data_IF_004248853532
#
_entry.id   IF_004248853532
#
_cell.length_a   1.000
_cell.length_b   1.000
_cell.length_c   1.000
_cell.angle_alpha   90.00
_cell.angle_beta   90.00
_cell.angle_gamma   90.00
#
_symmetry.space_group_name_H-M   'P 1'
#
loop_
_entity.id
_entity.type
_entity.pdbx_description
1 polymer ?
#
# COMPACT_ATOMS: atom_id res chain seq x y z
N UNK A 1 7.92 -22.08 -6.34
CA UNK A 1 8.82 -21.63 -6.01
C UNK A 1 9.52 -20.45 -5.93
N UNK A 2 9.73 -19.61 -5.09
CA UNK A 2 10.29 -18.53 -5.24
C UNK A 2 11.54 -17.67 -4.30
N UNK A 3 12.64 -17.39 -5.07
CA UNK A 3 13.30 -16.40 -4.61
C UNK A 3 13.54 -15.06 -3.99
N UNK A 4 14.00 -15.53 -2.73
CA UNK A 4 13.93 -14.13 -2.07
C UNK A 4 15.39 -13.54 -1.91
N UNK A 5 15.56 -12.14 -1.80
CA UNK A 5 16.62 -11.36 -2.23
C UNK A 5 16.78 -10.07 -1.01
N UNK A 6 18.18 -10.13 -0.40
CA UNK A 6 17.83 -9.07 0.16
C UNK A 6 18.70 -7.71 0.08
N UNK A 7 18.56 -7.33 -0.54
CA UNK A 7 19.66 -5.48 -0.56
C UNK A 7 19.62 -5.11 0.34
N UNK A 8 20.67 -4.45 1.08
CA UNK A 8 21.78 -3.98 2.13
C UNK A 8 22.04 -3.12 1.85
N UNK A 9 21.99 -2.18 0.68
CA UNK A 9 22.61 -1.13 0.18
C UNK A 9 22.49 0.07 1.07
N UNK A 10 21.14 0.08 1.33
CA UNK A 10 20.17 1.00 1.87
C UNK A 10 19.94 0.75 3.47
N UNK A 11 19.93 1.33 4.39
CA UNK A 11 19.24 1.12 5.70
C UNK A 11 17.72 1.87 5.37
N UNK A 12 16.53 1.28 5.68
CA UNK A 12 16.42 0.14 6.03
C UNK A 12 16.51 -1.12 4.64
N UNK A 13 16.45 -2.25 4.80
CA UNK A 13 16.91 -2.96 3.82
C UNK A 13 15.97 -3.68 2.79
N UNK A 14 15.60 -3.79 1.68
CA UNK A 14 14.48 -3.76 0.25
C UNK A 14 15.03 -4.95 0.32
N UNK A 15 13.78 -5.95 0.37
CA UNK A 15 13.19 -7.09 0.20
C UNK A 15 12.89 -7.69 -1.65
N UNK A 16 13.72 -7.79 -2.10
CA UNK A 16 13.42 -8.66 -3.73
C UNK A 16 12.70 -9.64 -3.51
N UNK A 17 12.46 -10.52 -4.48
CA UNK A 17 12.16 -11.75 -4.72
C UNK A 17 11.55 -11.94 -6.52
N UNK A 18 11.85 -13.11 -7.25
CA UNK A 18 11.28 -13.71 -8.30
C UNK A 18 11.02 -15.08 -8.43
N UNK A 19 10.02 -15.34 -9.44
CA UNK A 19 9.77 -16.82 -9.33
C UNK A 19 10.79 -17.38 -10.20
N UNK A 20 10.81 -18.73 -10.05
CA UNK A 20 11.61 -19.69 -10.47
C UNK A 20 12.08 -20.07 -12.15
N UNK A 21 10.30 -20.30 -12.44
CA UNK A 21 9.84 -20.10 -13.97
C UNK A 21 8.55 -19.16 -13.97
N UNK A 22 7.73 -19.46 -15.48
CA UNK A 22 6.91 -18.73 -15.90
C UNK A 22 5.62 -18.77 -15.29
N UNK A 23 5.26 -19.85 -14.90
CA UNK A 23 4.22 -20.48 -13.51
C UNK A 23 4.18 -19.73 -12.30
N UNK A 24 4.88 -19.73 -12.09
CA UNK A 24 5.48 -19.07 -10.46
C UNK A 24 5.16 -17.33 -10.86
N UNK A 25 5.64 -16.74 -11.87
CA UNK A 25 5.71 -15.61 -11.88
C UNK A 25 4.43 -15.03 -12.05
N UNK A 26 3.29 -16.20 -13.12
CA UNK A 26 1.76 -16.13 -12.97
C UNK A 26 1.12 -16.04 -11.74
N UNK A 27 1.31 -16.68 -10.66
CA UNK A 27 0.91 -17.27 -9.12
C UNK A 27 1.54 -15.46 -8.76
N UNK A 28 2.55 -15.04 -8.77
CA UNK A 28 3.22 -14.01 -8.62
C UNK A 28 2.73 -12.65 -8.83
N UNK A 29 2.34 -12.36 -9.87
CA UNK A 29 1.31 -11.76 -10.53
C UNK A 29 -0.22 -11.61 -9.99
N UNK A 30 -0.73 -12.55 -9.75
CA UNK A 30 -2.09 -12.54 -9.49
C UNK A 30 -2.03 -12.70 -7.79
N UNK A 31 -0.87 -12.60 -7.06
CA UNK A 31 -1.20 -12.58 -5.19
C UNK A 31 -0.21 -11.80 -5.19
N UNK A 32 0.41 -10.93 -5.84
CA UNK A 32 1.20 -9.47 -5.80
C UNK A 32 0.64 -8.42 -4.80
N UNK A 33 1.08 -7.69 -4.00
CA UNK A 33 0.81 -6.65 -3.13
C UNK A 33 0.80 -5.17 -4.14
N UNK A 34 -0.01 -4.02 -3.88
CA UNK A 34 -0.04 -2.94 -4.42
C UNK A 34 1.30 -2.05 -4.26
N UNK A 35 2.23 -2.26 -3.03
CA UNK A 35 3.59 -1.90 -3.26
C UNK A 35 4.33 -2.78 -3.52
N UNK A 36 4.24 -3.63 -4.09
CA UNK A 36 5.50 -4.22 -4.71
C UNK A 36 5.74 -3.97 -6.44
N UNK A 37 6.68 -3.61 -6.64
CA UNK A 37 7.28 -3.39 -7.75
C UNK A 37 7.56 -4.37 -8.84
N UNK A 38 7.62 -4.30 -9.82
CA UNK A 38 7.73 -5.13 -10.98
C UNK A 38 8.84 -4.60 -11.83
N UNK A 39 9.84 -5.57 -12.04
CA UNK A 39 10.55 -5.27 -13.05
C UNK A 39 10.85 -6.73 -13.87
N UNK A 40 11.25 -6.06 -15.46
CA UNK A 40 12.01 -6.85 -16.17
C UNK A 40 12.71 -6.06 -17.45
N UNK A 41 13.55 -6.77 -18.44
CA UNK A 41 14.14 -6.05 -20.06
C UNK A 41 13.51 -6.26 -20.74
N UNK A 42 13.14 -5.06 -21.14
CA UNK A 42 12.68 -4.53 -22.49
C UNK A 42 12.75 -5.87 -23.86
N UNK A 43 11.69 -5.68 -24.20
CA UNK A 43 11.72 -6.71 -25.71
C UNK A 43 12.47 -7.98 -25.25
N UNK A 44 12.94 -8.33 -24.05
CA UNK A 44 14.06 -9.48 -23.88
C UNK A 44 13.03 -10.52 -22.79
N UNK A 45 13.26 -11.56 -23.16
CA UNK A 45 13.04 -12.98 -21.85
C UNK A 45 13.97 -12.66 -21.10
N UNK A 46 13.25 -12.07 -20.12
CA UNK A 46 13.78 -12.10 -18.59
C UNK A 46 13.20 -12.12 -17.33
N UNK A 47 13.44 -12.94 -16.57
CA UNK A 47 13.02 -12.95 -15.17
C UNK A 47 12.18 -11.79 -14.76
N UNK A 48 11.01 -11.92 -14.24
CA UNK A 48 10.03 -11.03 -13.75
C UNK A 48 11.16 -10.64 -11.92
N UNK A 49 11.09 -9.61 -11.92
CA UNK A 49 11.76 -9.28 -10.24
C UNK A 49 10.74 -8.22 -9.57
N UNK A 50 10.39 -9.03 -8.54
CA UNK A 50 9.63 -7.65 -7.45
C UNK A 50 10.52 -7.19 -6.22
N UNK A 51 10.57 -5.97 -6.33
CA UNK A 51 11.14 -5.04 -5.33
C UNK A 51 9.53 -5.01 -4.63
N UNK A 52 9.70 -5.12 -2.92
CA UNK A 52 8.62 -4.79 -1.57
C UNK A 52 9.08 -3.62 -1.07
N UNK A 53 8.44 -1.90 -1.57
CA UNK A 53 8.54 -1.06 -0.59
C UNK A 53 7.86 -1.14 0.66
N UNK A 54 8.42 -0.38 1.60
CA UNK A 54 7.51 -0.28 2.58
C UNK A 54 6.36 0.93 2.54
N UNK A 55 5.37 0.37 3.42
CA UNK A 55 3.85 1.32 3.09
C UNK A 55 4.19 2.64 3.10
N UNK A 56 3.70 3.10 2.34
CA UNK A 56 3.29 4.55 2.19
C UNK A 56 4.85 5.29 1.02
N UNK A 57 5.50 4.39 0.91
CA UNK A 57 6.86 4.78 -0.18
C UNK A 57 5.99 4.54 -1.58
N UNK A 58 6.38 5.31 -2.74
CA UNK A 58 6.43 5.68 -3.58
C UNK A 58 7.70 4.37 -4.61
N UNK A 59 6.94 4.73 -6.07
CA UNK A 59 8.06 4.02 -6.92
C UNK A 59 9.41 5.43 -7.40
N UNK A 60 9.15 6.47 -7.13
CA UNK A 60 9.89 7.91 -6.96
C UNK A 60 10.69 7.77 -5.74
N UNK A 61 10.55 7.36 -4.84
CA UNK A 61 11.45 7.42 -3.78
C UNK A 61 12.86 6.02 -3.16
N UNK A 62 12.21 5.58 -4.20
CA UNK A 62 13.47 4.35 -4.40
C UNK A 62 14.78 4.78 -4.43
N UNK A 63 15.57 4.53 -3.95
CA UNK A 63 16.98 4.98 -4.04
C UNK A 63 17.74 4.42 -5.38
N UNK A 64 18.61 4.82 -5.88
CA UNK A 64 18.92 4.75 -7.13
C UNK A 64 20.10 3.36 -7.26
N UNK A 65 20.65 3.29 -6.04
CA UNK A 65 21.09 1.73 -5.61
C UNK A 65 20.78 0.63 -5.88
N UNK A 66 19.41 0.93 -4.85
CA UNK A 66 18.52 -0.58 -4.88
C UNK A 66 17.88 -0.56 -6.16
N UNK A 67 17.43 0.49 -7.39
CA UNK A 67 16.90 0.07 -8.46
C UNK A 67 18.00 -0.50 -9.33
N UNK A 68 19.48 -0.08 -8.98
CA UNK A 68 21.00 -0.62 -10.04
C UNK A 68 20.58 -2.52 -9.66
N UNK A 69 20.74 -2.51 -8.39
CA UNK A 69 20.53 -4.19 -7.65
C UNK A 69 19.27 -4.69 -8.61
N UNK A 70 18.23 -4.23 -8.29
CA UNK A 70 16.72 -4.72 -8.91
C UNK A 70 17.50 -5.03 -10.33
N UNK A 71 18.00 -3.57 -11.09
CA UNK A 71 18.40 -3.72 -12.58
C UNK A 71 19.29 -4.89 -12.88
N UNK A 72 20.37 -5.51 -12.30
CA UNK A 72 21.69 -6.18 -12.37
C UNK A 72 20.97 -7.53 -12.27
N UNK A 73 19.93 -7.43 -11.06
CA UNK A 73 19.28 -8.91 -11.35
C UNK A 73 18.47 -9.41 -12.20
N UNK A 74 17.85 -8.70 -13.06
CA UNK A 74 16.87 -8.83 -13.90
C UNK A 74 17.55 -9.55 -14.90
N UNK A 75 18.70 -8.38 -15.24
CA UNK A 75 20.04 -8.48 -16.53
C UNK A 75 20.67 -9.75 -16.24
N UNK A 76 21.08 -10.28 -14.94
CA UNK A 76 22.02 -11.62 -14.81
C UNK A 76 20.34 -12.84 -15.46
N UNK A 77 19.46 -12.52 -14.99
CA UNK A 77 18.55 -13.72 -15.16
C UNK A 77 17.61 -13.62 -16.32
N UNK A 78 18.45 -12.81 -17.54
CA UNK A 78 17.89 -12.43 -19.09
C UNK A 78 18.36 -13.38 -19.66
N UNK A 79 17.96 -14.66 -20.39
CA UNK A 79 17.94 -15.21 -21.14
C UNK A 79 19.31 -14.65 -22.16
N UNK A 80 18.69 -13.62 -22.78
CA UNK A 80 19.58 -12.70 -24.41
C UNK A 80 20.42 -11.61 -23.60
N UNK A 81 19.68 -11.01 -23.09
CA UNK A 81 20.15 -9.88 -21.93
C UNK A 81 21.52 -9.63 -21.08
N UNK A 82 21.63 -10.94 -20.60
CA UNK A 82 23.27 -11.30 -19.77
C UNK A 82 24.35 -10.64 -20.72
N UNK A 83 24.71 -10.95 -21.63
CA UNK A 83 25.21 -10.82 -22.63
C UNK A 83 25.15 -9.41 -23.27
N UNK A 84 23.75 -8.47 -23.43
CA UNK A 84 24.12 -7.46 -24.15
C UNK A 84 24.72 -5.98 -23.30
N UNK A 85 25.19 -5.09 -23.90
CA UNK A 85 25.39 -3.99 -23.09
C UNK A 85 24.27 -2.80 -23.76
N UNK A 86 24.13 -2.28 -22.82
CA UNK A 86 23.30 -0.77 -22.93
C UNK A 86 21.69 -1.38 -23.04
N UNK A 87 21.29 -2.57 -22.26
CA UNK A 87 20.00 -2.86 -22.20
C UNK A 87 19.18 -2.05 -21.35
N UNK A 88 18.01 -2.14 -21.52
CA UNK A 88 16.75 -1.10 -21.07
C UNK A 88 15.89 -2.04 -20.14
N UNK A 89 15.94 -1.79 -18.86
CA UNK A 89 15.10 -2.23 -17.88
C UNK A 89 13.75 -1.66 -17.65
N UNK A 90 12.83 -2.08 -17.60
CA UNK A 90 11.31 -1.32 -17.36
C UNK A 90 10.97 -1.99 -16.17
N UNK A 91 10.43 -0.73 -15.43
CA UNK A 91 9.53 -0.73 -14.23
C UNK A 91 8.54 -0.41 -14.10
N UNK A 92 7.50 -0.92 -13.11
CA UNK A 92 6.50 -0.59 -12.88
C UNK A 92 5.97 -0.61 -11.23
N UNK A 93 4.49 -0.16 -10.92
CA UNK A 93 4.14 -0.49 -9.92
C UNK A 93 3.27 -1.91 -10.45
N UNK A 94 3.23 -2.73 -9.28
CA UNK A 94 2.26 -3.99 -9.66
C UNK A 94 1.02 -3.95 -9.96
N UNK A 95 0.24 -2.34 -9.57
CA UNK A 95 -0.99 -2.43 -9.75
C UNK A 95 -1.26 -1.98 -10.89
N UNK A 96 -0.15 -0.76 -11.88
CA UNK A 96 -0.22 -0.97 -13.46
C UNK A 96 0.10 -2.25 -14.15
N UNK A 97 0.15 -3.61 -14.02
CA UNK A 97 0.40 -4.91 -14.89
C UNK A 97 -0.83 -5.30 -15.01
N UNK A 98 -1.39 -5.17 -16.23
CA UNK A 98 -2.32 -5.76 -17.17
C UNK A 98 -2.60 -7.15 -17.65
N UNK A 99 -3.05 -8.17 -17.10
CA UNK A 99 -2.95 -10.06 -17.45
C UNK A 99 -4.04 -10.34 -17.93
N UNK A 100 -4.45 -10.38 -18.99
CA UNK A 100 -5.78 -10.94 -19.83
C UNK A 100 -5.70 -12.11 -20.23
N UNK A 101 -7.21 -12.86 -19.99
CA UNK A 101 -6.73 -14.47 -20.28
C UNK A 101 -6.29 -15.11 -21.44
N UNK A 102 -6.45 -14.38 -22.64
CA UNK A 102 -6.29 -14.42 -23.77
C UNK A 102 -4.06 -14.62 -23.62
N UNK A 103 -3.35 -13.57 -23.00
CA UNK A 103 -2.26 -13.63 -23.23
C UNK A 103 -1.78 -14.99 -22.93
N UNK A 104 -0.88 -14.94 -23.50
CA UNK A 104 0.34 -16.28 -23.53
C UNK A 104 1.12 -16.02 -21.89
N UNK A 105 1.39 -17.16 -21.44
CA UNK A 105 2.18 -17.28 -19.91
C UNK A 105 3.53 -16.38 -20.04
N UNK A 106 3.22 -15.65 -19.11
CA UNK A 106 4.54 -14.70 -19.19
C UNK A 106 4.53 -13.71 -19.71
N UNK A 107 3.94 -13.18 -20.84
CA UNK A 107 3.49 -11.89 -21.63
C UNK A 107 2.41 -11.47 -20.65
N UNK A 108 3.04 -9.68 -20.10
CA UNK A 108 2.26 -8.70 -19.75
C UNK A 108 1.72 -7.44 -20.25
N UNK A 109 0.57 -7.12 -20.53
CA UNK A 109 0.64 -6.07 -20.60
C UNK A 109 0.57 -4.79 -19.57
N UNK A 110 0.36 -3.90 -20.33
CA UNK A 110 0.47 -2.58 -19.07
C UNK A 110 -0.87 -1.56 -18.84
N UNK A 111 -1.42 -1.43 -17.92
CA UNK A 111 -2.79 -0.47 -18.15
C UNK A 111 -2.59 0.94 -18.35
N UNK A 112 -1.50 1.30 -17.84
CA UNK A 112 -0.85 2.74 -18.47
C UNK A 112 0.74 2.87 -18.66
N UNK A 113 0.74 3.11 -19.97
CA UNK A 113 2.10 3.03 -20.44
C UNK A 113 3.32 4.52 -19.68
N UNK A 114 2.62 5.43 -19.41
CA UNK A 114 3.23 6.32 -18.99
C UNK A 114 3.94 6.41 -17.41
N UNK A 115 3.30 5.24 -16.71
CA UNK A 115 3.82 4.64 -15.47
C UNK A 115 4.70 4.23 -15.66
N UNK A 116 4.82 3.30 -16.93
CA UNK A 116 6.28 2.53 -16.80
C UNK A 116 7.42 3.08 -16.93
N UNK A 117 8.59 3.35 -16.16
CA UNK A 117 9.53 4.10 -16.32
C UNK A 117 10.85 2.87 -16.61
N UNK A 118 11.80 3.81 -17.20
CA UNK A 118 13.04 2.92 -17.88
C UNK A 118 14.19 3.40 -17.30
N UNK A 119 15.40 1.96 -16.88
CA UNK A 119 16.13 2.54 -16.45
C UNK A 119 17.43 1.82 -17.04
N UNK A 120 18.45 2.55 -18.08
CA UNK A 120 19.78 2.12 -18.94
C UNK A 120 20.42 1.47 -17.75
N UNK A 121 21.08 0.11 -18.28
CA UNK A 121 22.46 -0.58 -17.63
C UNK A 121 23.07 -1.05 -19.04
N UNK A 122 24.30 0.24 -18.89
CA UNK A 122 25.27 -0.12 -19.61
C UNK A 122 26.27 -1.44 -19.55
N UNK A 123 26.78 -1.68 -18.46
CA UNK A 123 27.19 -2.62 -18.00
C UNK A 123 26.98 -3.66 -16.93
N UNK A 124 26.99 -5.07 -17.27
CA UNK A 124 26.82 -6.23 -16.08
C UNK A 124 28.21 -6.19 -15.00
N UNK A 125 27.24 -5.48 -13.69
CA UNK A 125 28.17 -5.70 -12.48
C UNK A 125 28.01 -6.49 -11.58
N UNK A 126 29.33 -7.67 -11.59
CA UNK A 126 29.19 -9.10 -11.81
C UNK A 126 29.03 -8.96 -9.80
N UNK A 127 29.84 -7.74 -8.93
CA UNK A 127 29.97 -7.79 -7.42
C UNK A 127 28.40 -7.61 -6.97
N UNK A 128 27.44 -7.18 -7.90
CA UNK A 128 26.15 -6.71 -7.16
C UNK A 128 25.64 -8.40 -7.29
N UNK A 129 25.61 -8.70 -8.46
CA UNK A 129 24.85 -9.90 -8.35
C UNK A 129 25.25 -10.86 -7.65
N UNK A 130 26.68 -10.99 -7.58
CA UNK A 130 27.45 -12.07 -6.30
C UNK A 130 26.84 -11.46 -4.78
N UNK A 131 26.82 -10.08 -4.96
CA UNK A 131 26.43 -10.04 -3.43
C UNK A 131 24.86 -10.78 -2.76
N UNK A 132 24.05 -9.99 -4.02
CA UNK A 132 22.36 -10.67 -4.26
C UNK A 132 22.37 -11.84 -3.97
N UNK A 133 23.23 -12.41 -4.66
CA UNK A 133 23.45 -13.95 -5.10
C UNK A 133 23.32 -14.92 -3.25
N UNK A 134 24.46 -14.44 -2.71
CA UNK A 134 24.49 -14.63 -1.25
C UNK A 134 23.27 -14.61 -0.08
N UNK A 135 22.84 -14.01 -1.02
CA UNK A 135 21.12 -13.22 0.24
C UNK A 135 20.18 -14.38 -0.26
N UNK A 136 20.54 -14.75 -1.55
CA UNK A 136 19.47 -15.62 -1.91
C UNK A 136 18.99 -17.05 -1.07
N UNK A 137 17.63 -16.90 -0.77
CA UNK A 137 16.46 -17.55 0.14
C UNK A 137 15.49 -18.45 -0.57
N UNK A 138 15.53 -19.22 -1.15
CA UNK A 138 14.35 -20.60 -1.81
C UNK A 138 13.34 -20.29 -0.58
N UNK A 139 12.32 -20.15 -0.93
CA UNK A 139 11.03 -20.25 -0.31
C UNK A 139 9.95 -20.67 -1.29
N UNK A 140 9.23 -21.89 -0.60
CA UNK A 140 7.68 -22.09 -1.20
C UNK A 140 6.57 -21.46 -0.28
N UNK A 141 6.78 -20.12 -0.79
CA UNK A 141 5.73 -19.90 0.04
C UNK A 141 4.05 -19.73 -0.35
N UNK A 142 2.96 -19.93 0.43
CA UNK A 142 1.64 -19.86 0.17
C UNK A 142 1.51 -18.27 -0.25
N UNK A 143 1.60 -17.93 -1.63
CA UNK A 143 0.91 -17.00 -1.95
C UNK A 143 -0.52 -16.33 -1.64
N UNK A 144 -1.27 -17.16 -1.69
CA UNK A 144 -2.50 -16.69 -1.63
C UNK A 144 -3.30 -16.83 -0.32
N UNK A 145 -2.29 -17.47 0.45
CA UNK A 145 -2.75 -17.34 2.06
C UNK A 145 -2.40 -16.13 2.29
N UNK A 146 -0.82 -15.80 2.44
CA UNK A 146 -0.45 -14.71 2.67
C UNK A 146 -1.43 -13.58 2.13
N UNK A 147 -2.00 -13.36 0.93
CA UNK A 147 -2.56 -12.42 0.36
C UNK A 147 -3.83 -12.23 1.45
N UNK A 148 -4.79 -13.54 1.30
CA UNK A 148 -6.12 -13.53 2.06
C UNK A 148 -6.10 -12.93 3.37
N UNK A 149 -4.84 -13.03 4.40
CA UNK A 149 -4.24 -12.59 5.23
C UNK A 149 -4.49 -11.48 5.38
N UNK A 150 -3.71 -10.71 4.49
CA UNK A 150 -3.75 -9.33 4.70
C UNK A 150 -4.48 -8.79 4.47
N UNK A 151 -5.25 -9.01 3.28
CA UNK A 151 -6.42 -8.48 2.76
C UNK A 151 -7.65 -8.36 3.70
N UNK A 152 -7.63 -9.35 4.73
CA UNK A 152 -8.48 -9.70 6.00
C UNK A 152 -8.11 -9.26 7.10
N UNK A 153 -6.97 -8.40 7.54
CA UNK A 153 -6.50 -7.94 8.21
C UNK A 153 -6.72 -6.36 7.92
N UNK A 154 -6.45 -5.96 6.79
CA UNK A 154 -7.09 -4.44 6.22
C UNK A 154 -8.34 -4.28 6.22
N UNK A 155 -9.05 -5.27 5.89
CA UNK A 155 -10.72 -5.38 6.21
C UNK A 155 -11.23 -4.96 7.58
N UNK A 156 -10.02 -5.74 8.35
CA UNK A 156 -10.71 -5.47 9.49
C UNK A 156 -10.15 -4.48 10.65
N UNK A 157 -9.38 -3.53 10.23
CA UNK A 157 -8.56 -2.42 10.54
C UNK A 157 -9.59 -1.11 9.43
N UNK A 158 -9.76 -1.00 8.71
CA UNK A 158 -10.74 -0.30 8.01
C UNK A 158 -11.96 -0.27 8.71
N UNK A 159 -12.65 -1.11 9.00
CA UNK A 159 -13.53 -1.98 9.50
C UNK A 159 -13.80 -0.72 11.00
N UNK A 160 -12.51 -1.17 11.83
CA UNK A 160 -12.04 -0.41 13.11
C UNK A 160 -12.17 0.38 12.89
N UNK A 161 -11.80 1.47 11.80
CA UNK A 161 -11.54 2.79 11.80
C UNK A 161 -12.45 3.28 11.64
N UNK A 162 -13.41 2.82 11.10
CA UNK A 162 -14.74 3.65 10.47
C UNK A 162 -15.72 3.29 11.75
N UNK A 163 -15.50 2.18 12.61
CA UNK A 163 -16.51 1.89 13.50
C UNK A 163 -16.20 2.67 14.75
N UNK A 164 -14.48 3.19 14.84
CA UNK A 164 -14.39 4.45 15.69
C UNK A 164 -14.44 5.69 15.19
N UNK A 165 -14.53 6.10 14.43
CA UNK A 165 -14.78 7.19 13.97
C UNK A 165 -16.47 7.55 13.95
N UNK A 166 -17.04 6.32 13.55
CA UNK A 166 -18.66 6.44 14.08
C UNK A 166 -19.13 6.98 15.28
N UNK A 167 -18.19 6.21 16.36
CA UNK A 167 -17.96 6.19 17.73
C UNK A 167 -17.76 7.56 18.61
N UNK A 168 -17.09 8.48 18.00
CA UNK A 168 -16.32 9.86 18.06
C UNK A 168 -17.50 10.90 17.92
N UNK A 169 -17.56 10.26 16.60
CA UNK A 169 -18.99 11.54 16.31
C UNK A 169 -20.31 10.93 16.57
N UNK A 170 -20.56 9.97 16.98
CA UNK A 170 -21.53 9.95 18.24
C UNK A 170 -21.57 10.56 19.30
N UNK A 171 -21.07 10.21 20.13
CA UNK A 171 -19.92 10.90 21.05
C UNK A 171 -19.85 12.09 21.35
N UNK A 172 -19.65 13.25 19.91
CA UNK A 172 -19.32 14.83 20.18
C UNK A 172 -20.66 15.13 20.14
N UNK A 173 -21.35 14.26 18.81
CA UNK A 173 -23.58 15.02 18.93
C UNK A 173 -23.72 15.10 20.37
N UNK A 174 -23.84 13.86 21.04
CA UNK A 174 -23.79 13.65 22.04
C UNK A 174 -23.77 14.59 23.21
N UNK A 175 -22.08 14.84 23.57
CA UNK A 175 -21.94 16.22 24.03
C UNK A 175 -22.22 17.25 23.83
N UNK A 176 -22.54 17.86 22.59
CA UNK A 176 -22.74 18.56 21.55
C UNK A 176 -24.73 19.17 22.46
N UNK A 177 -25.13 17.90 22.29
CA UNK A 177 -26.52 17.97 22.58
C UNK A 177 -26.84 18.06 24.19
N UNK A 178 -25.72 17.32 24.92
CA UNK A 178 -25.71 17.83 26.10
C UNK A 178 -26.00 19.33 26.96
N UNK A 179 -24.54 19.71 26.44
CA UNK A 179 -24.21 21.01 26.27
C UNK A 179 -24.95 21.95 26.20
N UNK A 180 -25.88 21.91 24.99
CA UNK A 180 -27.07 22.95 24.41
C UNK A 180 -28.30 22.37 25.19
N UNK A 181 -29.03 21.49 25.61
CA UNK A 181 -29.33 21.16 26.72
C UNK A 181 -29.09 21.86 28.12
N UNK A 182 -27.58 21.90 28.48
CA UNK A 182 -27.58 22.99 29.81
C UNK A 182 -27.77 24.34 29.59
N UNK A 183 -27.16 24.80 27.91
CA UNK A 183 -27.38 26.07 27.66
C UNK A 183 -28.68 27.00 27.43
N UNK A 184 -29.71 25.83 27.33
CA UNK A 184 -31.41 25.94 26.67
C UNK A 184 -32.14 26.10 28.57
N UNK A 185 -31.77 26.21 29.79
CA UNK A 185 -32.59 26.55 30.41
C UNK A 185 -33.75 25.80 30.31
N UNK A 186 -34.41 24.89 29.62
CA UNK A 186 -35.45 24.37 29.64
C UNK A 186 -35.81 23.61 30.57
N UNK A 187 -35.05 23.04 31.88
CA UNK A 187 -35.15 22.14 32.79
C UNK A 187 -35.78 23.21 33.95
N UNK A 188 -35.48 24.67 33.98
CA UNK A 188 -35.43 25.97 34.66
C UNK A 188 -36.58 26.52 34.54
N UNK A 189 -37.69 26.23 33.30
CA UNK A 189 -38.67 26.79 32.80
C UNK A 189 -39.84 26.01 32.82
N UNK A 190 -40.14 24.69 33.70
CA UNK A 190 -40.91 24.23 34.08
C UNK A 190 -41.53 24.88 34.46
N UNK A 191 -42.90 25.04 34.63
CA UNK A 191 -44.57 25.64 35.68
C UNK A 191 -44.62 25.02 36.67
N UNK A 192 -43.99 24.21 36.84
CA UNK A 192 -44.15 23.39 38.29
C UNK A 192 -43.12 24.33 39.58
N UNK A 193 -42.00 24.80 38.97
CA UNK A 193 -41.33 25.29 40.18
C UNK A 193 -41.13 27.38 39.87
N UNK A 194 -42.50 27.85 38.75
CA UNK A 194 -42.78 29.78 39.26
C UNK A 194 -43.56 29.58 40.11
N UNK A 195 -42.77 30.40 41.08
CA UNK A 195 -43.97 30.95 42.31
C UNK A 195 -43.81 32.53 41.33
N UNK A 196 -45.66 32.34 41.12
CA UNK A 196 -46.15 33.75 40.79
C UNK A 196 -46.09 34.97 41.97
N UNK A 197 -45.08 35.86 41.82
CA UNK A 197 -45.19 36.86 43.01
C UNK A 197 -46.41 38.00 42.75
N UNK A 198 -47.79 37.65 42.72
CA UNK A 198 -49.33 38.56 42.54
C UNK A 198 -49.06 38.51 44.41
N UNK A 199 -48.57 39.66 44.69
CA UNK A 199 -48.48 40.59 45.72
C UNK A 199 -49.83 41.34 45.61
N UNK A 200 -50.73 40.55 46.08
CA UNK A 200 -52.14 41.76 45.92
C UNK A 200 -51.67 42.67 47.03
N UNK A 201 -51.51 44.04 46.18
CA UNK A 201 -51.67 45.15 46.56
C UNK A 201 -53.04 45.76 46.48
N UNK A 202 -53.59 45.20 47.39
CA UNK A 202 -55.16 46.10 48.03
C UNK A 202 -54.95 46.84 49.01
N UNK A 203 -54.11 48.48 48.47
CA UNK A 203 -54.45 49.35 49.05
C UNK A 203 -55.35 50.29 49.00
N UNK A 204 -56.28 50.56 49.09
CA UNK A 204 -57.85 51.71 49.21
C UNK A 204 -57.26 52.84 49.64
N UNK A 205 -57.48 53.86 49.41
CA UNK A 205 -57.50 55.45 50.29
C UNK A 205 -56.74 56.34 49.60
N UNK A 206 -56.88 57.38 49.05
CA UNK A 206 -56.37 58.35 48.73
C UNK A 206 -57.80 59.17 48.27
N UNK A 207 -58.37 60.24 49.42
CA UNK A 207 -59.31 61.37 49.20
C UNK A 207 -58.92 62.26 47.97
#
# INVERSE_FOLDING_TARGET
MVFYFTSAVVEPPYTLYMGKDKYENEDLIKYGWPEDIWFHVDKLSSAHVYLRLPKGLTIDDIPPEVLIDCAQLVKNNSIQGCKMNNINVVYTPWANLKKTGDMDVGQIGFHRQKEVKIVAVEKKINEIVNRLEKTKVERFPDLAAEKESRDREERNEKKAQLQEQKRREKEEQKRKKEMEELRSYSTLMKSENMQTNEDGYDSDDFM
#
